data_IF_208712456756
#
_entry.id   IF_208712456756
#
_cell.length_a   1.000
_cell.length_b   1.000
_cell.length_c   1.000
_cell.angle_alpha   90.00
_cell.angle_beta   90.00
_cell.angle_gamma   90.00
#
_symmetry.space_group_name_H-M   'P 1'
#
loop_
_entity.id
_entity.type
_entity.pdbx_description
1 polymer ?
#
# COMPACT_ATOMS: atom_id res chain seq x y z
N UNK A 1 -20.72 -36.78 -6.23
CA UNK A 1 -19.30 -35.92 -6.98
C UNK A 1 -19.55 -34.85 -7.37
N UNK A 2 -19.61 -33.57 -7.30
CA UNK A 2 -19.22 -32.00 -7.57
C UNK A 2 -18.21 -31.59 -6.50
N UNK A 3 -16.73 -31.46 -6.59
CA UNK A 3 -16.03 -30.69 -6.18
C UNK A 3 -16.33 -29.73 -6.59
N UNK A 4 -16.08 -28.37 -6.68
CA UNK A 4 -15.13 -27.02 -6.48
C UNK A 4 -15.61 -25.80 -5.80
N UNK A 5 -14.74 -24.99 -5.13
CA UNK A 5 -14.74 -23.61 -5.03
C UNK A 5 -13.88 -23.12 -6.23
N UNK A 6 -14.12 -21.53 -6.16
CA UNK A 6 -13.23 -20.58 -5.14
C UNK A 6 -14.49 -19.57 -4.91
N UNK A 7 -14.37 -19.22 -3.70
CA UNK A 7 -14.92 -17.90 -3.26
C UNK A 7 -14.35 -16.84 -4.39
N UNK A 8 -14.65 -16.38 -4.48
CA UNK A 8 -14.63 -15.09 -5.32
C UNK A 8 -14.75 -14.19 -4.31
N UNK A 9 -13.82 -14.05 -3.63
CA UNK A 9 -13.21 -12.72 -2.83
C UNK A 9 -12.91 -11.87 -3.88
N UNK A 10 -13.96 -11.12 -4.41
CA UNK A 10 -14.46 -9.63 -4.63
C UNK A 10 -13.35 -9.03 -4.16
N UNK A 11 -12.45 -8.81 -4.71
CA UNK A 11 -11.29 -8.56 -4.15
C UNK A 11 -11.80 -7.08 -4.98
N UNK A 12 -11.92 -6.29 -4.49
CA UNK A 12 -12.90 -5.03 -4.96
C UNK A 12 -12.25 -4.04 -5.10
N UNK A 13 -11.94 -3.57 -6.35
CA UNK A 13 -11.29 -2.57 -7.13
C UNK A 13 -10.67 -1.92 -5.75
N UNK A 14 -9.29 -1.90 -5.35
CA UNK A 14 -8.68 -1.50 -4.28
C UNK A 14 -8.43 0.38 -4.85
N UNK A 15 -9.69 1.20 -4.13
CA UNK A 15 -10.00 2.72 -4.68
C UNK A 15 -8.82 3.18 -3.83
N UNK A 16 -8.14 3.71 -4.72
CA UNK A 16 -7.14 4.88 -4.43
C UNK A 16 -7.49 5.93 -3.96
N UNK A 17 -7.11 6.10 -2.27
CA UNK A 17 -7.59 7.39 -1.26
C UNK A 17 -7.21 8.55 -2.30
N UNK A 18 -6.48 9.03 -3.06
CA UNK A 18 -5.72 10.04 -3.53
C UNK A 18 -6.30 10.32 -4.40
N UNK A 19 -6.72 9.40 -5.69
CA UNK A 19 -7.04 9.66 -6.46
C UNK A 19 -8.82 9.73 -7.01
N UNK A 20 -9.38 8.27 -6.07
CA UNK A 20 -10.76 7.72 -6.22
C UNK A 20 -10.90 6.95 -7.51
N UNK A 21 -9.71 6.49 -7.96
CA UNK A 21 -9.88 5.80 -9.13
C UNK A 21 -9.22 4.03 -8.68
N UNK A 22 -9.64 3.29 -9.35
CA UNK A 22 -9.52 1.64 -8.84
C UNK A 22 -8.05 1.92 -9.18
N UNK A 23 -7.14 1.11 -8.34
CA UNK A 23 -5.76 0.86 -8.26
C UNK A 23 -5.41 0.24 -9.57
N UNK A 24 -5.99 -0.60 -9.99
CA UNK A 24 -6.33 -0.98 -11.29
C UNK A 24 -5.53 -0.45 -12.72
N UNK A 25 -6.48 1.03 -12.20
CA UNK A 25 -6.58 1.63 -13.37
C UNK A 25 -5.08 2.63 -13.13
N UNK A 26 -4.42 2.88 -12.15
CA UNK A 26 -3.05 3.29 -12.05
C UNK A 26 -1.95 2.88 -13.14
N UNK A 27 -1.50 3.68 -13.66
CA UNK A 27 -0.43 3.31 -14.60
C UNK A 27 1.34 3.31 -13.76
N UNK A 28 2.13 2.66 -13.72
CA UNK A 28 3.59 2.86 -13.09
C UNK A 28 3.99 4.19 -12.43
N UNK A 29 3.62 5.23 -12.87
CA UNK A 29 3.85 6.64 -12.98
C UNK A 29 2.96 6.71 -11.88
N UNK A 30 1.76 6.76 -12.21
CA UNK A 30 0.53 7.11 -11.38
C UNK A 30 0.75 6.22 -9.90
N UNK A 31 0.94 4.93 -9.62
CA UNK A 31 1.31 4.28 -8.83
C UNK A 31 2.22 4.96 -7.65
N UNK A 32 2.82 5.61 -8.58
CA UNK A 32 4.56 6.36 -7.87
C UNK A 32 3.95 7.49 -7.25
N UNK A 33 3.17 8.24 -7.72
CA UNK A 33 2.99 9.85 -7.47
C UNK A 33 1.66 9.18 -6.01
N UNK A 34 0.74 8.68 -6.13
CA UNK A 34 0.02 8.11 -5.42
C UNK A 34 0.39 7.73 -4.09
N UNK A 35 1.33 6.92 -4.40
CA UNK A 35 2.07 6.34 -3.02
C UNK A 35 2.95 7.01 -2.22
N UNK A 36 3.16 7.92 -2.90
CA UNK A 36 3.80 9.38 -2.29
C UNK A 36 3.11 10.15 -0.95
N UNK A 37 1.58 10.77 -2.22
CA UNK A 37 1.01 11.26 -1.21
C UNK A 37 0.24 10.54 -0.23
N UNK A 38 0.19 9.17 -0.33
CA UNK A 38 -0.27 8.47 0.99
C UNK A 38 0.84 8.26 1.72
N UNK A 39 2.31 8.39 1.51
CA UNK A 39 3.26 8.53 2.13
C UNK A 39 3.33 10.05 3.29
N UNK A 40 2.85 10.94 2.77
CA UNK A 40 2.94 12.42 2.78
C UNK A 40 1.82 12.68 3.64
N UNK A 41 0.80 11.78 3.50
CA UNK A 41 -0.81 12.28 4.44
C UNK A 41 -0.26 11.22 5.38
N UNK A 42 0.81 10.27 5.46
CA UNK A 42 0.85 9.88 6.86
C UNK A 42 -0.09 8.16 7.06
N UNK A 43 -1.00 7.87 5.62
CA UNK A 43 -1.82 7.06 5.61
C UNK A 43 -0.52 5.01 4.85
N UNK A 44 0.27 6.12 4.40
CA UNK A 44 1.60 4.59 4.31
C UNK A 44 2.49 4.85 4.86
N UNK A 45 3.30 4.31 5.15
CA UNK A 45 4.74 4.16 5.69
C UNK A 45 5.43 3.05 4.80
N UNK A 46 6.64 4.49 3.71
CA UNK A 46 7.37 4.20 2.79
C UNK A 46 9.01 3.54 3.51
N UNK A 47 9.91 1.93 3.23
CA UNK A 47 10.70 2.12 4.03
C UNK A 47 12.10 2.21 2.67
N UNK A 48 12.94 3.51 3.16
CA UNK A 48 13.92 3.58 2.19
C UNK A 48 14.72 2.42 1.49
N UNK A 49 15.21 1.63 2.92
CA UNK A 49 15.98 0.49 2.39
C UNK A 49 15.59 -0.20 1.16
N UNK A 50 14.32 -0.82 1.55
CA UNK A 50 13.94 -1.91 0.70
C UNK A 50 12.55 -1.66 -0.34
N UNK A 51 12.32 -0.18 -0.03
CA UNK A 51 11.35 0.15 -0.70
C UNK A 51 9.82 -0.40 -0.87
N UNK A 52 9.75 -1.09 0.98
CA UNK A 52 8.40 -1.45 0.95
C UNK A 52 7.52 -0.16 1.53
N UNK A 53 6.15 0.08 0.94
CA UNK A 53 5.36 0.25 1.18
C UNK A 53 4.35 -0.37 2.40
N UNK A 54 3.90 0.17 3.41
CA UNK A 54 2.46 -0.73 3.89
C UNK A 54 1.55 0.33 4.14
N UNK A 55 0.63 0.73 4.80
CA UNK A 55 -0.36 1.26 5.29
C UNK A 55 0.15 1.89 6.71
N UNK A 56 -0.12 2.75 7.11
CA UNK A 56 0.00 3.26 8.70
C UNK A 56 -0.50 2.73 10.01
N UNK A 57 -1.68 2.22 9.64
CA UNK A 57 -2.82 1.48 10.13
C UNK A 57 -1.94 0.38 11.01
N UNK A 58 -0.97 0.86 12.20
CA UNK A 58 -0.94 -0.47 12.82
C UNK A 58 0.07 0.32 13.76
N UNK A 59 0.82 -0.23 15.08
CA UNK A 59 2.00 -0.31 15.94
C UNK A 59 3.53 -0.60 15.17
N UNK A 60 3.32 -0.40 13.94
CA UNK A 60 4.82 -1.49 13.53
C UNK A 60 5.82 -0.01 12.89
N UNK A 61 6.68 0.53 13.56
CA UNK A 61 7.72 1.48 13.50
C UNK A 61 9.31 1.01 12.95
N UNK A 62 8.42 -0.28 12.13
CA UNK A 62 10.04 -1.54 11.97
C UNK A 62 9.15 -1.99 10.79
N UNK A 63 9.72 -1.98 9.37
CA UNK A 63 10.04 -2.51 8.46
C UNK A 63 10.03 -4.55 8.24
N UNK A 64 8.94 -4.59 8.03
CA UNK A 64 8.77 -6.34 8.19
C UNK A 64 9.65 -7.18 6.82
N UNK A 65 10.51 -6.42 6.21
CA UNK A 65 11.50 -7.31 5.25
C UNK A 65 12.76 -6.89 5.47
N UNK A 66 13.14 -6.36 6.20
CA UNK A 66 14.70 -5.64 5.96
C UNK A 66 14.86 -4.92 7.89
N UNK A 67 13.58 -4.94 8.78
CA UNK A 67 13.18 -4.80 10.08
C UNK A 67 14.31 -3.38 10.34
N UNK A 68 14.64 -2.69 9.47
CA UNK A 68 14.63 -1.34 9.70
C UNK A 68 13.68 -0.11 10.24
N UNK A 69 13.79 0.74 11.10
CA UNK A 69 12.63 1.84 11.07
C UNK A 69 12.45 2.69 9.99
N UNK A 70 11.07 2.62 9.75
CA UNK A 70 10.38 3.60 8.63
C UNK A 70 10.55 4.54 8.85
N UNK A 71 11.32 5.40 7.83
CA UNK A 71 11.77 6.47 7.78
C UNK A 71 10.33 7.52 7.30
N UNK A 72 9.95 8.11 9.26
CA UNK A 72 9.22 8.83 8.83
C UNK A 72 9.46 10.37 8.74
N UNK A 73 9.37 10.67 7.42
CA UNK A 73 9.42 12.32 7.15
C UNK A 73 7.70 13.03 7.31
N UNK A 74 8.09 13.56 8.72
CA UNK A 74 7.26 14.40 9.23
C UNK A 74 8.58 14.99 10.02
N UNK A 75 9.25 16.01 9.14
CA UNK A 75 9.36 17.25 9.67
C UNK A 75 9.05 18.60 9.39
#
# INVERSE_FOLDING_TARGET
>A
MMTEPPSKSTSGDEICPVCGKPKNDHDPKRMLECSKQLVEQGLMRYCGTCGLTKPSKGLHDRCSKCDEKYTFSNE
#
